data_IF_277031067081
#
_entry.id   IF_277031067081
#
_cell.length_a   1.000
_cell.length_b   1.000
_cell.length_c   1.000
_cell.angle_alpha   90.00
_cell.angle_beta   90.00
_cell.angle_gamma   90.00
#
_symmetry.space_group_name_H-M   'P 1'
#
loop_
_entity.id
_entity.type
_entity.pdbx_description
1 polymer ?
#
# COMPACT_ATOMS: atom_id res chain seq x y z
N UNK A 1 21.96 -14.24 15.53
CA UNK A 1 21.51 -14.34 14.22
C UNK A 1 19.94 -14.02 13.79
N UNK A 2 19.18 -14.45 14.89
CA UNK A 2 17.40 -14.22 14.63
C UNK A 2 17.32 -12.45 14.92
N UNK A 3 18.21 -11.58 15.78
CA UNK A 3 18.09 -10.46 16.19
C UNK A 3 18.17 -9.42 14.78
N UNK A 4 19.13 -9.98 14.31
CA UNK A 4 19.41 -9.32 12.82
C UNK A 4 18.66 -10.08 11.77
N UNK A 5 17.80 -10.89 11.89
CA UNK A 5 16.72 -11.01 10.56
C UNK A 5 15.31 -10.19 10.12
N UNK A 6 15.16 -9.37 11.40
CA UNK A 6 14.02 -8.50 11.66
C UNK A 6 14.44 -7.08 11.76
N UNK A 7 15.77 -6.69 11.22
CA UNK A 7 16.16 -4.88 12.06
C UNK A 7 15.34 -4.21 11.09
N UNK A 8 14.75 -4.20 9.88
CA UNK A 8 13.96 -3.37 8.67
C UNK A 8 12.68 -3.40 9.51
N UNK A 9 11.74 -3.88 10.41
CA UNK A 9 10.58 -4.19 10.88
C UNK A 9 10.20 -2.95 11.67
N UNK A 10 10.65 -2.08 10.97
CA UNK A 10 10.40 -0.51 11.76
C UNK A 10 8.34 -0.34 11.44
N UNK A 11 8.45 0.38 12.03
CA UNK A 11 6.26 0.65 12.34
C UNK A 11 6.48 2.24 11.73
N UNK A 12 5.87 1.68 10.81
CA UNK A 12 5.45 3.09 9.88
C UNK A 12 4.09 3.37 9.65
N UNK A 13 3.84 4.47 9.06
CA UNK A 13 2.60 4.94 8.51
C UNK A 13 2.13 5.70 7.31
N UNK A 14 1.29 4.96 6.42
CA UNK A 14 0.64 5.97 5.23
C UNK A 14 0.45 7.32 5.47
N UNK A 15 0.99 7.82 4.76
CA UNK A 15 0.47 9.62 4.83
C UNK A 15 -0.90 9.94 3.80
N UNK A 16 -1.31 8.87 3.45
CA UNK A 16 -2.40 9.38 2.89
C UNK A 16 -3.75 9.64 3.14
N UNK A 17 -3.74 8.77 4.09
CA UNK A 17 -5.22 9.73 5.21
C UNK A 17 -5.28 10.67 5.90
N UNK A 18 -4.26 11.17 5.90
CA UNK A 18 -4.02 12.81 6.54
C UNK A 18 -3.65 13.88 5.17
N UNK A 19 -4.29 13.88 3.98
CA UNK A 19 -4.02 14.46 3.17
C UNK A 19 -4.23 15.85 3.25
N UNK A 20 -4.91 15.89 4.31
CA UNK A 20 -5.75 17.74 4.96
C UNK A 20 -4.62 18.34 6.06
N UNK A 21 -3.70 17.78 6.06
CA UNK A 21 -2.97 18.00 7.07
C UNK A 21 -1.33 18.26 6.72
N UNK A 22 -1.47 19.71 6.82
CA UNK A 22 0.37 20.20 6.16
C UNK A 22 1.37 18.74 7.00
N UNK A 23 2.41 18.40 6.16
CA UNK A 23 3.67 17.70 6.43
C UNK A 23 4.13 17.87 7.87
N UNK A 24 4.72 19.36 8.17
CA UNK A 24 5.01 19.57 8.84
C UNK A 24 4.01 19.75 10.17
N UNK A 25 3.13 19.31 10.45
CA UNK A 25 2.24 18.96 11.63
C UNK A 25 1.67 17.62 11.70
N UNK A 26 1.73 16.76 11.02
CA UNK A 26 1.82 15.45 10.49
C UNK A 26 3.15 14.59 10.85
N UNK A 27 4.20 15.09 10.89
CA UNK A 27 5.38 14.40 11.03
C UNK A 27 6.12 14.75 12.61
N UNK A 28 5.62 15.72 12.95
CA UNK A 28 5.88 16.36 13.98
C UNK A 28 4.21 15.17 15.27
N UNK A 29 3.61 15.51 15.01
CA UNK A 29 2.71 13.86 15.56
C UNK A 29 3.06 12.57 15.24
N UNK A 30 3.52 11.80 14.48
CA UNK A 30 3.79 10.74 14.07
C UNK A 30 5.40 10.35 14.76
N UNK A 31 6.29 11.28 14.97
CA UNK A 31 7.34 10.95 15.90
C UNK A 31 6.68 11.24 17.46
N UNK A 32 6.12 12.44 17.64
CA UNK A 32 5.29 12.05 19.21
C UNK A 32 4.71 11.01 19.56
N UNK A 33 4.02 10.37 18.55
CA UNK A 33 3.06 9.23 18.67
C UNK A 33 3.86 7.65 18.53
N UNK A 34 5.32 7.95 18.14
CA UNK A 34 6.22 6.93 18.34
C UNK A 34 6.60 5.99 17.19
N UNK A 35 6.34 6.59 15.63
CA UNK A 35 6.37 5.98 14.47
C UNK A 35 8.36 6.58 14.28
N UNK A 36 8.38 5.38 13.85
CA UNK A 36 10.01 5.23 13.39
C UNK A 36 10.52 5.89 11.68
N UNK A 37 8.81 5.82 10.88
CA UNK A 37 9.23 6.42 9.75
C UNK A 37 7.75 6.33 9.59
N UNK A 38 7.82 6.85 7.90
CA UNK A 38 6.83 7.10 6.70
C UNK A 38 6.64 6.48 5.64
N UNK A 39 5.63 5.77 4.97
CA UNK A 39 4.91 5.75 3.64
C UNK A 39 4.57 6.83 3.31
N UNK A 40 5.04 7.56 2.49
CA UNK A 40 5.11 8.64 1.70
C UNK A 40 3.56 8.87 0.68
N UNK A 41 3.00 9.25 0.88
CA UNK A 41 1.50 9.77 -0.28
C UNK A 41 1.92 10.79 -0.90
N UNK A 42 2.19 10.09 -2.42
CA UNK A 42 2.43 10.98 -3.30
C UNK A 42 1.45 12.13 -4.06
N UNK A 43 1.54 13.48 -4.38
CA UNK A 43 0.69 14.30 -4.59
C UNK A 43 -0.13 15.01 -3.47
N UNK A 44 0.20 14.99 -2.33
CA UNK A 44 -0.07 15.81 -1.38
C UNK A 44 0.86 16.81 -0.82
N UNK A 45 0.58 17.85 0.34
CA UNK A 45 1.54 18.45 1.14
C UNK A 45 2.95 17.43 1.63
N UNK A 46 2.90 16.27 1.72
CA UNK A 46 4.15 15.40 2.09
C UNK A 46 4.71 14.85 1.49
N UNK A 47 4.74 14.60 0.36
CA UNK A 47 5.53 14.66 -0.92
C UNK A 47 4.85 14.74 -2.33
N UNK A 48 5.81 15.30 -3.06
CA UNK A 48 5.11 15.76 -4.39
C UNK A 48 6.32 15.32 -5.71
N UNK A 49 6.10 14.47 -6.33
CA UNK A 49 7.29 13.28 -7.14
C UNK A 49 7.62 14.49 -8.57
N UNK A 50 6.52 15.51 -9.05
CA UNK A 50 7.00 16.33 -9.81
C UNK A 50 7.91 17.82 -9.10
N UNK A 51 7.64 17.89 -8.19
CA UNK A 51 8.04 18.73 -7.41
C UNK A 51 10.02 18.21 -7.25
N UNK A 52 9.82 17.00 -6.46
CA UNK A 52 11.13 16.04 -6.62
C UNK A 52 12.05 16.27 -7.61
N UNK A 53 11.35 15.94 -8.86
CA UNK A 53 11.87 15.32 -10.11
C UNK A 53 12.61 17.17 -10.70
N UNK A 54 11.82 17.79 -10.82
CA UNK A 54 11.95 18.98 -11.13
C UNK A 54 12.96 19.59 -10.40
N UNK A 55 12.99 19.40 -9.10
CA UNK A 55 13.86 20.38 -8.14
C UNK A 55 13.59 21.84 -7.36
N UNK A 56 12.65 21.81 -7.83
CA UNK A 56 11.57 23.34 -7.64
C UNK A 56 12.33 24.12 -6.49
N UNK A 57 12.22 25.15 -6.73
CA UNK A 57 12.84 26.38 -5.51
C UNK A 57 11.25 26.69 -4.70
N UNK A 58 11.37 26.23 -3.30
CA UNK A 58 9.94 26.47 -2.25
C UNK A 58 10.41 27.86 -1.66
N UNK A 59 9.47 28.48 -1.50
CA UNK A 59 9.60 29.89 -0.23
C UNK A 59 9.61 29.26 0.87
N UNK A 60 10.50 29.26 1.87
CA UNK A 60 10.17 29.14 3.19
C UNK A 60 10.80 30.09 4.02
N UNK A 61 9.59 30.68 4.74
CA UNK A 61 9.97 32.49 5.31
C UNK A 61 10.88 33.61 4.68
N UNK A 62 10.69 33.50 3.08
CA UNK A 62 11.54 34.55 2.58
C UNK A 62 12.43 33.59 1.91
N UNK A 63 12.78 32.83 1.97
CA UNK A 63 14.45 32.16 1.65
C UNK A 63 13.92 31.02 0.56
N UNK A 64 14.21 31.17 -0.82
CA UNK A 64 14.05 29.81 -1.57
C UNK A 64 14.86 28.81 -1.05
N UNK A 65 14.46 27.68 -1.11
CA UNK A 65 15.07 26.47 -0.62
C UNK A 65 14.86 25.27 -2.10
N UNK A 66 15.76 24.31 -2.34
CA UNK A 66 15.29 23.30 -3.23
C UNK A 66 14.38 22.38 -2.50
N UNK A 67 13.69 21.91 -3.14
CA UNK A 67 12.29 21.01 -2.83
C UNK A 67 13.17 19.92 -2.17
N UNK A 68 13.82 19.24 -2.72
CA UNK A 68 14.83 18.19 -2.41
C UNK A 68 15.20 18.20 -1.30
N UNK A 69 16.28 19.62 -0.52
CA UNK A 69 16.93 20.16 0.25
C UNK A 69 15.73 19.90 1.50
N UNK A 70 14.60 21.01 1.17
CA UNK A 70 13.41 21.25 2.17
C UNK A 70 12.97 19.97 2.69
N UNK A 71 12.74 19.22 1.85
CA UNK A 71 11.62 17.58 2.27
C UNK A 71 12.95 16.75 2.84
N UNK A 72 13.85 16.64 2.69
CA UNK A 72 14.88 16.10 3.30
C UNK A 72 15.51 16.49 4.57
N UNK A 73 15.63 17.83 4.84
CA UNK A 73 15.45 18.63 6.21
C UNK A 73 14.19 18.39 6.92
N UNK A 74 13.02 18.34 6.70
CA UNK A 74 11.88 18.24 7.17
C UNK A 74 11.63 16.85 7.62
N UNK A 75 11.96 15.88 7.20
CA UNK A 75 12.16 14.50 7.44
C UNK A 75 12.84 14.55 8.72
N UNK A 76 14.76 14.65 8.24
CA UNK A 76 15.73 14.90 9.29
C UNK A 76 15.02 15.05 10.37
N UNK A 77 14.61 16.50 10.33
CA UNK A 77 14.61 17.27 11.93
C UNK A 77 13.14 16.49 12.97
N UNK A 78 12.61 15.42 11.97
CA UNK A 78 11.46 14.64 12.80
C UNK A 78 12.32 12.87 13.30
N UNK A 79 13.54 12.97 12.60
CA UNK A 79 13.86 11.72 12.74
C UNK A 79 13.29 10.48 12.00
N UNK A 80 12.41 10.78 11.12
CA UNK A 80 11.09 9.82 10.30
C UNK A 80 11.88 9.15 9.14
N UNK A 81 12.43 8.03 9.06
CA UNK A 81 12.98 7.61 8.19
C UNK A 81 11.66 7.50 7.00
N UNK A 82 11.92 7.22 5.52
CA UNK A 82 10.82 7.25 4.56
C UNK A 82 11.56 5.47 4.26
N UNK A 83 10.25 4.67 3.94
CA UNK A 83 10.25 3.05 3.58
C UNK A 83 9.44 2.75 2.81
N UNK A 84 8.33 3.97 1.93
CA UNK A 84 8.13 3.60 0.97
C UNK A 84 7.40 5.16 0.44
N UNK A 85 7.10 5.02 -1.09
CA UNK A 85 6.29 6.24 -1.38
C UNK A 85 5.26 5.49 -1.73
N UNK A 86 4.08 5.76 -1.58
CA UNK A 86 2.81 4.93 -2.23
C UNK A 86 2.14 6.62 -3.14
N UNK A 87 1.71 6.00 -4.05
CA UNK A 87 1.33 6.89 -5.37
C UNK A 87 0.29 6.03 -6.02
N UNK A 88 -0.91 5.54 -5.21
CA UNK A 88 -2.10 4.96 -5.70
C UNK A 88 -2.84 5.05 -6.80
N UNK A 89 -3.06 6.38 -6.36
CA UNK A 89 -4.15 6.87 -7.48
C UNK A 89 -3.68 7.37 -8.70
N UNK A 90 -2.39 7.42 -8.91
CA UNK A 90 -1.73 7.56 -10.52
C UNK A 90 -1.11 6.33 -10.66
N UNK A 91 -1.42 5.34 -10.19
CA UNK A 91 -0.96 3.85 -10.21
C UNK A 91 -2.38 3.44 -11.04
N UNK A 92 -3.75 3.84 -10.81
CA UNK A 92 -4.59 3.27 -10.65
C UNK A 92 -5.22 3.94 -12.19
N UNK A 93 -4.48 4.74 -12.73
CA UNK A 93 -4.58 5.47 -13.95
C UNK A 93 -4.18 4.86 -15.06
N UNK A 94 -3.12 3.80 -15.20
CA UNK A 94 -2.45 3.42 -15.76
C UNK A 94 -3.23 1.86 -16.79
N UNK A 95 -3.94 1.16 -15.70
CA UNK A 95 -4.82 0.14 -16.44
C UNK A 95 -6.45 0.28 -16.73
N UNK A 96 -6.76 0.93 -15.50
CA UNK A 96 -8.32 1.60 -15.26
C UNK A 96 -8.84 2.16 -16.70
N UNK A 97 -9.86 1.76 -17.02
CA UNK A 97 -10.68 2.42 -17.94
C UNK A 97 -11.32 4.20 -17.99
N UNK A 98 -10.32 4.69 -18.13
CA UNK A 98 -10.16 6.62 -17.57
C UNK A 98 -11.57 7.07 -17.90
N UNK A 99 -12.51 7.74 -16.63
CA UNK A 99 -13.72 8.50 -16.65
C UNK A 99 -13.22 9.41 -15.53
N UNK A 100 -14.69 10.41 -15.38
CA UNK A 100 -14.38 11.53 -14.58
C UNK A 100 -14.04 11.32 -13.61
N UNK A 101 -14.02 10.11 -12.76
CA UNK A 101 -13.44 9.52 -11.07
C UNK A 101 -11.85 10.24 -11.32
N UNK A 102 -11.24 9.57 -12.17
CA UNK A 102 -9.76 9.70 -12.41
C UNK A 102 -9.37 11.03 -12.36
N UNK A 103 -9.89 11.80 -12.79
CA UNK A 103 -9.36 13.15 -12.80
C UNK A 103 -9.62 14.10 -11.08
N UNK A 104 -10.52 13.31 -10.48
CA UNK A 104 -10.49 14.03 -8.79
C UNK A 104 -9.64 13.79 -8.43
N UNK A 105 -8.82 12.34 -8.46
CA UNK A 105 -7.98 11.61 -7.97
C UNK A 105 -6.58 11.60 -8.15
N UNK A 106 -6.21 12.10 -9.46
CA UNK A 106 -4.93 12.81 -9.78
C UNK A 106 -4.07 13.79 -9.97
N UNK A 107 -3.22 14.49 -9.46
CA UNK A 107 -2.79 15.69 -9.95
C UNK A 107 -2.89 16.33 -11.36
N UNK A 108 -3.63 17.28 -10.99
CA UNK A 108 -4.25 18.20 -12.83
C UNK A 108 -3.08 18.10 -13.38
N UNK A 109 -1.74 18.84 -13.15
CA UNK A 109 -0.83 18.41 -14.47
C UNK A 109 -1.02 17.21 -15.02
N UNK A 110 -1.25 16.40 -15.03
CA UNK A 110 -1.01 14.56 -15.45
C UNK A 110 -2.30 14.35 -16.08
N UNK A 111 -3.36 15.15 -16.19
CA UNK A 111 -4.24 15.34 -16.85
C UNK A 111 -4.40 15.57 -18.52
N UNK A 112 -5.13 14.56 -19.44
CA UNK A 112 -5.20 14.82 -20.85
C UNK A 112 -6.70 14.57 -21.28
N UNK A 113 -7.30 15.41 -22.31
CA UNK A 113 -9.00 15.07 -22.31
C UNK A 113 -8.53 13.66 -23.07
N UNK A 114 -7.53 12.86 -23.85
CA UNK A 114 -6.89 12.08 -24.50
C UNK A 114 -6.90 10.67 -23.50
N UNK A 115 -7.98 9.88 -23.33
CA UNK A 115 -7.01 8.65 -22.18
C UNK A 115 -5.75 8.27 -22.14
N UNK A 116 -5.81 8.08 -23.76
CA UNK A 116 -4.00 7.22 -24.25
C UNK A 116 -3.12 8.70 -23.34
N UNK A 117 -3.16 9.37 -23.55
CA UNK A 117 -1.89 10.68 -23.07
C UNK A 117 -2.29 10.48 -21.98
N UNK A 118 -3.39 10.30 -21.14
CA UNK A 118 -3.47 10.34 -19.66
C UNK A 118 -2.87 9.14 -19.22
N UNK A 119 -3.76 8.00 -19.34
CA UNK A 119 -2.79 6.93 -19.03
C UNK A 119 -1.16 6.71 -18.85
N UNK A 120 -0.83 7.62 -20.30
CA UNK A 120 0.65 7.50 -20.40
C UNK A 120 1.74 8.68 -19.24
N UNK A 121 1.32 9.43 -19.46
CA UNK A 121 1.31 10.51 -18.44
C UNK A 121 1.81 10.14 -16.59
N UNK A 122 0.23 8.99 -16.90
CA UNK A 122 0.45 8.76 -15.44
C UNK A 122 1.60 7.47 -15.30
N UNK A 123 1.97 6.60 -15.91
CA UNK A 123 3.10 5.77 -16.40
C UNK A 123 4.25 6.06 -16.04
N UNK A 124 4.40 7.48 -16.94
CA UNK A 124 5.55 8.23 -16.42
C UNK A 124 6.08 8.86 -14.96
N UNK A 125 4.55 9.50 -14.33
CA UNK A 125 4.84 9.32 -13.37
C UNK A 125 5.14 8.49 -12.39
N UNK A 126 4.49 7.11 -12.51
CA UNK A 126 5.01 6.04 -11.83
C UNK A 126 6.32 5.44 -11.95
N UNK A 127 7.06 5.81 -12.88
CA UNK A 127 8.58 5.81 -13.13
C UNK A 127 9.36 6.67 -12.55
N UNK A 128 9.01 7.98 -12.25
CA UNK A 128 9.23 9.25 -11.25
C UNK A 128 9.39 8.91 -10.12
N UNK A 129 8.47 8.08 -9.83
CA UNK A 129 8.04 8.10 -8.55
C UNK A 129 8.67 6.89 -7.37
N UNK A 130 9.03 5.72 -8.86
CA UNK A 130 10.38 5.43 -8.65
C UNK A 130 11.90 5.57 -8.08
N UNK A 131 12.22 6.66 -9.08
CA UNK A 131 13.40 7.48 -9.00
C UNK A 131 13.62 8.09 -7.68
N UNK A 132 12.17 9.19 -7.28
CA UNK A 132 12.21 9.63 -6.06
C UNK A 132 12.13 8.91 -4.98
N UNK A 133 11.83 7.66 -4.95
CA UNK A 133 12.15 6.38 -3.49
C UNK A 133 13.66 6.29 -3.75
N UNK A 134 14.61 5.76 -4.59
CA UNK A 134 15.82 5.43 -4.57
C UNK A 134 16.67 6.24 -3.93
N UNK A 135 16.17 8.01 -4.51
CA UNK A 135 17.34 9.06 -4.08
C UNK A 135 16.36 9.32 -2.40
N UNK A 136 15.69 8.84 -2.09
CA UNK A 136 15.29 9.55 -0.72
C UNK A 136 16.00 7.81 -0.03
N UNK A 137 16.14 6.52 -0.31
CA UNK A 137 16.69 5.84 -0.04
C UNK A 137 15.60 4.61 0.44
N UNK A 138 14.67 4.74 -0.13
CA UNK A 138 13.47 3.49 -0.68
C UNK A 138 13.61 2.86 -1.32
N UNK A 139 13.46 1.36 -1.34
CA UNK A 139 13.35 0.47 -2.44
C UNK A 139 11.64 0.19 -2.73
N UNK A 140 11.07 0.58 -2.37
CA UNK A 140 9.32 0.06 -2.53
C UNK A 140 8.51 1.42 -2.86
N UNK A 141 7.71 1.04 -3.98
CA UNK A 141 6.79 2.46 -4.02
C UNK A 141 5.47 1.11 -3.80
N UNK A 142 4.58 1.74 -2.99
CA UNK A 142 3.29 0.85 -3.17
C UNK A 142 2.23 1.89 -4.09
N UNK A 143 1.21 0.98 -4.40
CA UNK A 143 0.40 1.79 -5.63
C UNK A 143 -0.59 0.67 -5.46
N UNK A 144 -1.43 1.11 -6.77
CA UNK A 144 -2.76 0.13 -7.27
C UNK A 144 -2.14 0.14 -8.96
N UNK A 145 -2.50 -0.95 -9.63
CA UNK A 145 -2.28 -1.11 -10.92
C UNK A 145 -3.25 -0.58 -11.94
N UNK A 146 -4.61 -0.51 -11.32
CA UNK A 146 -5.74 -0.33 -12.21
C UNK A 146 -6.57 -1.59 -12.72
N UNK A 147 -7.02 -1.37 -13.51
CA UNK A 147 -7.73 -2.67 -13.85
C UNK A 147 -8.82 -2.41 -15.43
N UNK A 148 -9.04 -3.06 -16.21
CA UNK A 148 -9.09 -2.58 -17.53
C UNK A 148 -11.21 -3.51 -17.17
N UNK A 149 -10.92 -4.62 -16.55
CA UNK A 149 -11.95 -5.75 -16.66
C UNK A 149 -12.81 -5.87 -15.30
N UNK A 150 -12.45 -4.97 -14.10
CA UNK A 150 -12.58 -4.82 -13.10
C UNK A 150 -14.32 -4.81 -13.23
N UNK A 151 -14.98 -3.75 -14.15
CA UNK A 151 -16.45 -4.08 -14.17
C UNK A 151 -16.68 -5.45 -14.69
N UNK A 152 -16.14 -6.28 -15.06
CA UNK A 152 -16.39 -7.58 -15.47
C UNK A 152 -16.41 -8.59 -14.13
N UNK A 153 -16.42 -8.25 -12.62
CA UNK A 153 -16.05 -9.13 -12.05
C UNK A 153 -17.24 -10.10 -11.81
N UNK A 154 -18.69 -9.43 -12.01
CA UNK A 154 -19.35 -9.96 -12.27
C UNK A 154 -19.87 -11.08 -13.35
N UNK A 155 -20.16 -12.14 -13.39
CA UNK A 155 -20.42 -13.16 -14.41
C UNK A 155 -21.06 -12.99 -15.02
N UNK A 156 -22.72 -11.62 -15.28
CA UNK A 156 -23.38 -11.31 -15.87
C UNK A 156 -23.67 -9.95 -15.98
N UNK A 157 -23.86 -9.78 -17.11
CA UNK A 157 -24.35 -10.43 -18.54
C UNK A 157 -23.37 -11.32 -18.96
N UNK A 158 -22.82 -11.95 -19.87
CA UNK A 158 -22.46 -13.46 -19.79
C UNK A 158 -20.83 -12.73 -20.30
N UNK A 159 -19.90 -12.90 -19.30
CA UNK A 159 -18.60 -12.63 -19.45
C UNK A 159 -17.58 -13.82 -20.62
N UNK A 160 -17.07 -13.51 -21.50
CA UNK A 160 -16.23 -14.58 -22.07
C UNK A 160 -14.55 -14.28 -21.81
N UNK A 161 -14.26 -15.66 -21.79
CA UNK A 161 -12.77 -15.76 -21.33
C UNK A 161 -11.91 -14.75 -22.04
N UNK A 162 -12.03 -15.21 -23.43
CA UNK A 162 -11.37 -13.51 -24.13
C UNK A 162 -11.18 -12.23 -23.64
N UNK A 163 -12.08 -11.94 -23.03
CA UNK A 163 -12.48 -10.75 -22.54
C UNK A 163 -11.30 -10.36 -21.31
N UNK A 164 -11.14 -11.35 -20.07
CA UNK A 164 -10.66 -11.29 -19.59
C UNK A 164 -9.01 -11.53 -19.33
N UNK A 165 -8.40 -12.44 -20.72
CA UNK A 165 -7.81 -12.66 -21.06
C UNK A 165 -7.01 -10.96 -21.50
N UNK A 166 -8.08 -10.50 -22.45
CA UNK A 166 -7.18 -9.42 -23.23
C UNK A 166 -7.02 -8.46 -21.60
N UNK A 167 -7.75 -8.13 -20.56
CA UNK A 167 -7.47 -7.43 -19.36
C UNK A 167 -6.13 -7.88 -19.16
N UNK A 168 -5.35 -9.25 -19.16
CA UNK A 168 -4.47 -9.45 -18.35
C UNK A 168 -3.27 -9.18 -19.33
N UNK A 169 -3.57 -9.09 -20.75
CA UNK A 169 -2.39 -8.86 -21.82
C UNK A 169 -2.28 -7.49 -21.84
N UNK A 170 -3.51 -6.89 -21.57
CA UNK A 170 -3.09 -5.19 -21.08
C UNK A 170 -2.20 -4.57 -19.94
N UNK A 171 -2.80 -5.77 -18.55
CA UNK A 171 -1.71 -5.14 -17.75
C UNK A 171 -0.10 -5.86 -18.24
N UNK A 172 0.00 -6.55 -18.75
CA UNK A 172 1.29 -6.77 -19.43
C UNK A 172 2.05 -6.03 -20.35
N UNK A 173 1.03 -5.37 -21.33
CA UNK A 173 1.99 -3.99 -22.24
C UNK A 173 1.73 -2.95 -21.69
N UNK A 174 1.19 -2.66 -20.55
CA UNK A 174 1.41 -0.91 -19.97
C UNK A 174 2.48 -1.13 -19.00
N UNK A 175 2.67 -2.31 -17.72
CA UNK A 175 3.22 -2.13 -16.72
C UNK A 175 4.62 -2.89 -16.95
N UNK A 176 4.92 -4.18 -17.72
CA UNK A 176 6.04 -4.55 -17.67
C UNK A 176 7.08 -3.58 -18.15
N UNK A 177 7.00 -2.32 -18.88
CA UNK A 177 8.10 -1.23 -19.25
C UNK A 177 8.28 -0.22 -17.69
N UNK A 178 6.98 0.00 -17.09
CA UNK A 178 7.31 0.56 -15.84
C UNK A 178 8.16 -0.27 -15.02
N UNK A 179 7.66 -1.51 -14.65
CA UNK A 179 8.53 -2.36 -13.82
C UNK A 179 10.24 -2.58 -14.28
N UNK A 180 10.58 -2.54 -15.91
CA UNK A 180 11.82 -2.58 -16.21
C UNK A 180 12.35 -2.04 -15.50
N UNK A 181 12.18 -0.56 -15.41
CA UNK A 181 12.36 0.74 -14.75
C UNK A 181 12.94 0.75 -13.24
N UNK A 182 11.86 0.16 -12.79
CA UNK A 182 11.58 -0.28 -11.80
C UNK A 182 12.88 -1.06 -11.06
N UNK A 183 13.16 -2.09 -11.90
CA UNK A 183 14.04 -3.25 -12.00
C UNK A 183 15.78 -2.79 -12.07
N UNK A 184 15.78 -1.89 -12.98
CA UNK A 184 16.98 -1.15 -13.22
C UNK A 184 17.46 -0.21 -12.35
N UNK A 185 16.79 0.69 -11.42
CA UNK A 185 16.86 1.29 -10.14
C UNK A 185 17.05 0.32 -9.20
N UNK A 186 16.68 -0.68 -8.93
CA UNK A 186 16.58 -1.27 -7.64
C UNK A 186 15.67 -1.23 -6.65
N UNK A 187 14.27 -1.14 -7.81
CA UNK A 187 13.15 -0.23 -6.82
C UNK A 187 11.84 -2.00 -6.95
N UNK A 188 11.33 -1.50 -6.23
CA UNK A 188 10.41 -2.39 -6.15
C UNK A 188 9.07 -1.75 -6.15
N UNK A 189 8.13 -2.48 -7.10
CA UNK A 189 6.52 -2.11 -7.08
C UNK A 189 5.52 -3.41 -6.50
N UNK A 190 4.91 -2.67 -5.08
CA UNK A 190 4.04 -3.57 -4.46
C UNK A 190 2.59 -2.95 -4.70
N UNK A 191 1.63 -3.88 -5.09
CA UNK A 191 0.70 -3.62 -5.47
C UNK A 191 0.07 -4.08 -4.44
N UNK A 192 -1.05 -3.21 -3.93
CA UNK A 192 -1.88 -3.61 -2.98
C UNK A 192 -3.18 -4.04 -3.72
N UNK A 193 -3.53 -5.29 -3.01
CA UNK A 193 -4.24 -6.23 -3.43
C UNK A 193 -5.66 -6.21 -2.88
N UNK A 194 -6.12 -5.28 -3.72
CA UNK A 194 -7.81 -4.37 -3.38
C UNK A 194 -8.72 -4.94 -4.40
N UNK A 195 -10.34 -4.84 -4.10
CA UNK A 195 -11.18 -4.74 -4.94
C UNK A 195 -10.96 -3.52 -6.05
N UNK A 196 -11.08 -3.62 -7.32
CA UNK A 196 -10.53 -2.64 -8.36
C UNK A 196 -10.27 -2.75 -8.94
N UNK A 197 -8.48 -3.56 -8.54
CA UNK A 197 -7.45 -4.00 -9.20
C UNK A 197 -7.69 -4.84 -10.04
N UNK A 198 -6.71 -5.27 -10.94
CA UNK A 198 -6.32 -6.54 -11.71
C UNK A 198 -6.06 -7.63 -10.43
N UNK A 199 -5.86 -7.36 -9.23
CA UNK A 199 -5.33 -8.64 -8.13
C UNK A 199 -6.20 -8.12 -7.37
N UNK A 200 -7.03 -8.80 -6.62
CA UNK A 200 -8.35 -8.22 -5.40
C UNK A 200 -8.30 -9.74 -4.59
N UNK A 201 -7.82 -11.27 -5.00
CA UNK A 201 -7.66 -12.45 -4.46
C UNK A 201 -6.75 -12.99 -4.85
N UNK A 202 -6.32 -14.63 -3.82
CA UNK A 202 -4.91 -15.43 -4.09
C UNK A 202 -5.43 -15.97 -6.07
N UNK A 203 -6.54 -15.60 -6.40
CA UNK A 203 -6.41 -16.25 -7.86
C UNK A 203 -6.29 -15.38 -9.00
N UNK A 204 -6.96 -14.34 -8.94
CA UNK A 204 -6.46 -12.90 -9.44
C UNK A 204 -5.06 -12.26 -9.18
N UNK A 205 -4.36 -12.32 -7.78
CA UNK A 205 -2.57 -12.37 -7.73
C UNK A 205 -1.79 -13.05 -8.76
N UNK A 206 -2.36 -14.27 -8.52
CA UNK A 206 -1.60 -15.54 -9.15
C UNK A 206 -1.82 -15.03 -10.33
N UNK A 207 -2.53 -14.81 -11.20
CA UNK A 207 -3.29 -14.52 -12.57
C UNK A 207 -2.00 -13.27 -13.20
N UNK A 208 -1.91 -12.75 -12.07
CA UNK A 208 -1.11 -10.91 -12.58
C UNK A 208 0.10 -11.66 -12.48
N UNK A 209 0.87 -12.25 -11.59
CA UNK A 209 2.14 -12.82 -11.45
C UNK A 209 2.55 -13.38 -12.64
N UNK A 210 1.51 -14.38 -13.40
CA UNK A 210 1.44 -15.14 -14.28
C UNK A 210 1.78 -14.38 -15.95
N UNK A 211 0.19 -13.26 -15.73
CA UNK A 211 0.84 -12.39 -16.77
C UNK A 211 2.05 -11.94 -17.75
N UNK A 212 2.45 -11.08 -15.71
CA UNK A 212 4.15 -10.46 -15.96
C UNK A 212 5.28 -11.44 -16.09
N UNK A 213 4.96 -12.44 -16.52
CA UNK A 213 6.19 -13.31 -16.56
C UNK A 213 6.68 -13.78 -15.33
N UNK A 214 6.10 -13.39 -13.90
CA UNK A 214 6.31 -13.41 -12.46
C UNK A 214 7.88 -12.39 -12.32
N UNK A 215 7.71 -11.22 -13.20
CA UNK A 215 8.66 -9.94 -13.03
C UNK A 215 9.15 -9.95 -11.70
N UNK A 216 10.62 -9.63 -11.45
CA UNK A 216 11.29 -9.45 -10.54
C UNK A 216 10.77 -8.49 -9.40
N UNK A 217 10.73 -7.18 -9.64
CA UNK A 217 10.03 -6.05 -9.31
C UNK A 217 8.56 -5.84 -9.34
N UNK A 218 7.80 -6.84 -9.38
CA UNK A 218 6.74 -6.84 -8.94
C UNK A 218 6.15 -7.80 -7.82
N UNK A 219 5.51 -7.48 -6.71
CA UNK A 219 4.98 -8.41 -5.71
C UNK A 219 3.99 -7.63 -4.87
N UNK A 220 3.47 -7.69 -4.24
CA UNK A 220 2.64 -7.35 -3.25
C UNK A 220 2.65 -6.16 -1.89
N UNK A 221 1.71 -5.48 -1.55
CA UNK A 221 1.61 -4.82 -0.55
C UNK A 221 0.24 -5.24 0.11
N UNK A 222 0.82 -6.38 0.71
CA UNK A 222 -0.39 -6.93 1.46
C UNK A 222 -1.25 -6.24 2.60
N UNK A 223 -2.35 -6.06 2.16
CA UNK A 223 -3.54 -5.52 3.19
C UNK A 223 -4.78 -6.64 3.55
N UNK A 224 -4.78 -6.77 4.94
CA UNK A 224 -5.66 -8.08 5.57
C UNK A 224 -6.95 -7.46 5.27
N UNK A 225 -7.03 -6.11 5.28
CA UNK A 225 -9.10 -6.04 5.49
C UNK A 225 -9.26 -6.42 4.30
N UNK A 226 -8.45 -5.96 3.05
CA UNK A 226 -9.46 -5.84 1.60
C UNK A 226 -10.05 -7.41 1.67
N UNK A 227 -9.28 -8.48 1.81
CA UNK A 227 -8.98 -10.09 1.96
C UNK A 227 -10.30 -10.27 2.96
N UNK A 228 -10.30 -10.15 4.29
CA UNK A 228 -11.28 -9.76 5.37
C UNK A 228 -12.54 -9.78 4.74
N UNK A 229 -12.66 -8.54 4.14
CA UNK A 229 -13.83 -8.30 3.77
C UNK A 229 -14.95 -9.27 3.03
N UNK A 230 -13.75 -9.49 1.75
CA UNK A 230 -14.34 -10.38 0.90
C UNK A 230 -14.45 -12.12 1.70
N UNK A 231 -14.15 -12.16 2.51
CA UNK A 231 -13.83 -13.64 3.00
C UNK A 231 -12.77 -14.13 2.62
N UNK A 232 -11.80 -13.93 2.33
CA UNK A 232 -10.69 -14.46 1.43
C UNK A 232 -9.71 -14.40 2.43
N UNK A 233 -9.31 -15.37 2.96
CA UNK A 233 -8.16 -16.01 4.58
C UNK A 233 -6.88 -15.05 4.01
N UNK A 234 -6.63 -13.69 5.19
CA UNK A 234 -5.45 -13.40 4.65
C UNK A 234 -3.95 -14.61 4.71
N UNK A 235 -3.96 -15.02 5.85
CA UNK A 235 -2.85 -16.22 6.04
C UNK A 235 -2.46 -16.65 5.28
N UNK A 236 -3.52 -17.25 4.56
CA UNK A 236 -3.04 -18.19 3.23
C UNK A 236 -2.20 -17.39 2.13
N UNK A 237 -2.60 -16.01 2.09
CA UNK A 237 -2.58 -15.34 0.76
C UNK A 237 -0.55 -14.86 1.20
N UNK A 238 -0.68 -14.62 2.56
CA UNK A 238 0.78 -14.50 2.74
C UNK A 238 1.16 -15.57 2.53
N UNK A 239 1.12 -16.87 2.58
CA UNK A 239 1.94 -18.13 2.97
C UNK A 239 1.91 -18.62 1.06
N UNK A 240 0.80 -18.28 0.60
CA UNK A 240 0.94 -18.50 -1.06
C UNK A 240 2.10 -17.80 -1.41
N UNK A 241 2.51 -16.97 -1.56
CA UNK A 241 3.04 -15.53 -2.22
C UNK A 241 4.64 -15.66 -1.08
N UNK A 242 5.23 -16.17 -0.96
CA UNK A 242 6.19 -15.71 0.20
C UNK A 242 7.24 -14.59 -0.11
N UNK A 243 7.57 -15.11 -1.19
CA UNK A 243 8.84 -14.03 -2.02
C UNK A 243 7.99 -13.05 -2.18
N UNK A 244 6.63 -12.89 -2.91
CA UNK A 244 6.13 -11.62 -3.52
C UNK A 244 5.62 -10.76 -2.28
N UNK A 245 5.43 -10.74 -0.85
CA UNK A 245 5.41 -10.04 -0.27
C UNK A 245 5.72 -8.70 0.20
N UNK A 246 6.43 -7.28 -0.69
CA UNK A 246 7.19 -6.39 -0.50
C UNK A 246 6.53 -5.44 0.69
N UNK A 247 5.83 -5.68 0.60
CA UNK A 247 5.16 -4.56 1.70
C UNK A 247 4.40 -4.68 2.69
N UNK A 248 4.09 -4.21 3.88
CA UNK A 248 2.46 -4.90 5.18
C UNK A 248 2.16 -3.65 5.14
N UNK A 249 0.44 -3.40 4.63
CA UNK A 249 -0.09 -2.43 5.80
C UNK A 249 -0.55 -3.46 6.41
N UNK A 250 -0.89 -2.61 7.80
CA UNK A 250 -1.59 -2.63 9.66
C UNK A 250 -2.87 -2.22 9.01
N UNK A 251 -3.94 -3.14 8.84
CA UNK A 251 -5.56 -2.16 8.72
C UNK A 251 -6.32 -3.03 8.86
N UNK A 252 -7.31 -2.77 9.88
CA UNK A 252 -8.52 -3.55 10.09
C UNK A 252 -9.68 -3.36 9.67
N UNK A 253 -10.44 -4.03 9.29
CA UNK A 253 -12.04 -4.14 8.80
C UNK A 253 -12.44 -5.10 9.75
N UNK A 254 -14.09 -4.66 10.27
CA UNK A 254 -15.08 -5.51 10.78
C UNK A 254 -16.36 -5.75 9.91
N UNK A 255 -16.90 -7.08 9.51
CA UNK A 255 -18.26 -7.39 8.73
C UNK A 255 -19.41 -7.11 10.17
N UNK A 256 -20.47 -6.52 9.39
CA UNK A 256 -21.63 -5.98 10.15
C UNK A 256 -22.69 -6.41 9.07
N UNK A 257 -22.40 -7.85 8.57
CA UNK A 257 -23.32 -8.77 7.98
C UNK A 257 -24.73 -8.94 9.46
N UNK A 258 -26.25 -8.37 9.01
CA UNK A 258 -26.84 -8.42 9.75
C UNK A 258 -27.96 -9.11 8.96
N UNK A 259 -27.69 -10.09 7.93
CA UNK A 259 -29.61 -10.51 7.37
C UNK A 259 -29.62 -9.01 6.40
N UNK A 260 -29.89 -8.20 6.42
CA UNK A 260 -30.18 -7.12 5.48
C UNK A 260 -28.96 -6.62 4.66
N UNK A 261 -27.72 -6.51 5.05
CA UNK A 261 -26.50 -5.75 4.87
C UNK A 261 -25.89 -6.59 3.58
N UNK A 262 -25.09 -6.76 2.36
CA UNK A 262 -24.59 -7.15 1.98
C UNK A 262 -22.49 -7.15 1.80
N UNK A 263 -22.18 -7.64 1.30
CA UNK A 263 -20.71 -7.56 1.40
C UNK A 263 -20.44 -6.27 0.16
N UNK A 264 -21.27 -6.31 -1.21
CA UNK A 264 -21.17 -5.62 -1.95
C UNK A 264 -21.71 -4.08 -1.77
N UNK A 265 -22.39 -3.54 -0.96
CA UNK A 265 -22.12 -2.22 -0.02
C UNK A 265 -23.29 -1.50 -0.80
N UNK A 266 -24.14 -2.13 -1.59
CA UNK A 266 -25.47 -1.84 -2.23
C UNK A 266 -25.52 -0.34 -2.79
N UNK A 267 -23.87 0.25 -3.29
CA UNK A 267 -24.32 1.61 -3.84
C UNK A 267 -23.98 2.87 -2.73
N UNK A 268 -23.39 2.11 -1.66
CA UNK A 268 -23.63 3.31 -0.54
C UNK A 268 -22.70 3.62 -0.57
N UNK A 269 -22.36 4.90 0.29
CA UNK A 269 -20.66 5.55 0.14
C UNK A 269 -20.32 5.03 1.58
N UNK A 270 -19.12 4.61 1.51
CA UNK A 270 -18.46 4.28 2.68
C UNK A 270 -18.76 4.72 3.72
N UNK A 271 -18.82 3.93 5.08
CA UNK A 271 -19.32 4.70 5.96
C UNK A 271 -20.96 4.99 6.75
N UNK A 272 -21.55 4.39 5.82
CA UNK A 272 -22.43 4.37 6.22
C UNK A 272 -23.11 3.01 7.11
N UNK A 273 -23.78 3.47 8.00
CA UNK A 273 -24.01 2.28 9.16
C UNK A 273 -24.98 1.25 8.26
N UNK A 274 -25.23 1.50 7.33
CA UNK A 274 -25.68 -0.09 6.56
C UNK A 274 -25.17 -0.88 5.28
N UNK A 275 -23.58 -0.28 5.40
CA UNK A 275 -22.68 -1.38 4.27
C UNK A 275 -22.42 -2.61 5.37
N UNK A 276 -21.89 -3.46 4.70
CA UNK A 276 -22.41 -4.67 5.06
C UNK A 276 -20.79 -5.02 6.36
N UNK A 277 -20.00 -4.11 5.89
CA UNK A 277 -18.63 -4.09 6.48
C UNK A 277 -18.07 -2.63 6.41
N UNK A 278 -17.29 -2.26 7.15
CA UNK A 278 -16.32 -0.88 7.67
C UNK A 278 -15.00 -1.08 8.18
N UNK A 279 -13.96 -0.16 7.58
CA UNK A 279 -12.76 -0.09 8.17
C UNK A 279 -12.67 0.10 10.23
N UNK A 280 -11.70 -0.21 10.40
CA UNK A 280 -11.41 -0.07 12.47
C UNK A 280 -10.37 0.25 12.16
N UNK A 281 -10.32 1.41 13.31
CA UNK A 281 -9.09 1.11 13.93
C UNK A 281 -8.35 0.15 14.51
N UNK A 282 -6.62 -0.21 14.20
CA UNK A 282 -6.04 -1.46 14.94
C UNK A 282 -6.66 -2.25 15.99
N UNK A 283 -6.83 -3.65 16.34
CA UNK A 283 -7.52 -4.03 17.25
C UNK A 283 -9.11 -4.11 17.68
N UNK A 284 -9.87 -3.38 16.25
CA UNK A 284 -11.38 -3.00 17.00
C UNK A 284 -12.08 -3.28 15.67
N UNK A 285 -11.50 -4.05 14.67
CA UNK A 285 -11.99 -5.00 14.00
C UNK A 285 -11.81 -7.07 13.81
N UNK A 286 -12.03 -7.50 12.84
CA UNK A 286 -12.29 -8.72 12.88
C UNK A 286 -10.86 -9.31 11.53
N UNK A 287 -9.91 -8.60 12.54
CA UNK A 287 -9.05 -9.08 11.79
C UNK A 287 -7.70 -9.79 12.91
N UNK A 288 -7.52 -11.07 12.18
CA UNK A 288 -6.59 -11.66 13.30
C UNK A 288 -4.77 -11.43 13.15
N UNK A 289 -4.56 -10.06 13.62
CA UNK A 289 -2.98 -9.90 13.65
C UNK A 289 -1.97 -11.11 14.06
N UNK A 290 -2.50 -12.14 15.21
CA UNK A 290 -1.62 -12.47 15.79
C UNK A 290 -1.43 -13.56 14.96
N UNK A 291 -2.04 -14.63 14.02
CA UNK A 291 -2.16 -15.56 12.83
C UNK A 291 -1.40 -14.93 11.30
N UNK A 292 -1.09 -13.39 11.11
CA UNK A 292 -0.59 -12.75 10.70
C UNK A 292 0.57 -12.01 10.37
N UNK A 293 1.00 -12.06 11.47
CA UNK A 293 2.60 -11.80 12.40
C UNK A 293 3.25 -13.67 12.21
N UNK A 294 2.41 -14.33 12.83
CA UNK A 294 3.05 -15.52 12.66
C UNK A 294 3.32 -16.35 11.17
N UNK A 295 2.76 -15.80 10.46
CA UNK A 295 2.88 -16.24 9.14
C UNK A 295 3.97 -15.70 8.21
N UNK A 296 4.09 -13.93 8.62
CA UNK A 296 5.17 -13.07 8.68
C UNK A 296 6.44 -13.28 9.13
N UNK A 297 6.62 -14.37 9.73
CA UNK A 297 7.39 -14.97 10.67
C UNK A 297 8.16 -16.18 9.90
N UNK A 298 7.21 -17.06 9.46
CA UNK A 298 6.88 -18.50 8.80
C UNK A 298 7.77 -17.87 7.50
N UNK A 299 7.43 -16.78 6.69
CA UNK A 299 8.42 -16.29 5.21
C UNK A 299 9.63 -15.38 5.66
N UNK A 300 9.81 -15.08 6.85
CA UNK A 300 10.88 -14.38 6.87
C UNK A 300 10.85 -12.74 6.26
N UNK A 301 9.71 -12.24 6.42
CA UNK A 301 9.40 -10.93 6.15
C UNK A 301 10.25 -10.22 7.20
N UNK A 302 11.10 -8.83 6.24
CA UNK A 302 11.85 -8.15 7.36
C UNK A 302 11.73 -6.65 6.70
N UNK A 303 10.38 -6.38 5.77
CA UNK A 303 10.19 -5.26 5.84
C UNK A 303 8.84 -4.63 7.07
N UNK A 304 8.98 -3.26 6.59
CA UNK A 304 8.31 -2.21 7.71
C UNK A 304 6.67 -2.80 7.80
N UNK A 305 5.96 -2.79 9.28
CA UNK A 305 4.83 -2.70 9.18
C UNK A 305 4.37 -1.41 9.27
N UNK A 306 3.57 -0.91 8.28
CA UNK A 306 3.26 0.14 7.79
C UNK A 306 1.36 -0.05 8.13
N UNK A 307 1.00 1.15 9.52
CA UNK A 307 -0.27 1.26 9.31
C UNK A 307 -0.93 2.16 8.61
N UNK A 308 -2.13 1.40 7.88
CA UNK A 308 -3.00 2.44 7.24
C UNK A 308 -4.84 2.41 8.16
N UNK A 309 -4.66 3.60 8.90
CA UNK A 309 -5.60 4.16 9.54
C UNK A 309 -6.47 5.13 8.72
N UNK A 310 -8.00 3.91 8.84
CA UNK A 310 -9.36 4.00 8.53
C UNK A 310 -10.07 3.89 9.80
N UNK A 311 -10.48 4.89 10.18
CA UNK A 311 -12.08 4.43 11.02
C UNK A 311 -12.49 5.93 11.20
N UNK A 312 -14.01 5.29 10.60
CA UNK A 312 -14.83 6.87 10.45
C UNK A 312 -15.55 7.19 12.30
N UNK A 313 -15.43 6.05 12.78
CA UNK A 313 -16.40 6.08 14.30
C UNK A 313 -15.04 6.47 15.46
N UNK A 314 -13.85 6.92 14.68
CA UNK A 314 -12.73 6.94 15.86
C UNK A 314 -11.59 8.60 15.48
N UNK A 315 -11.49 9.17 16.68
CA UNK A 315 -10.93 10.56 16.29
C UNK A 315 -9.47 10.05 16.07
N UNK A 316 -8.70 10.71 14.69
CA UNK A 316 -7.79 10.32 13.86
C UNK A 316 -6.52 10.22 14.49
N UNK A 317 -6.43 11.00 15.28
CA UNK A 317 -5.17 11.35 15.86
C UNK A 317 -5.14 10.39 17.14
N UNK A 318 -6.14 10.03 17.92
CA UNK A 318 -6.60 9.03 18.96
C UNK A 318 -6.09 7.79 18.25
N UNK A 319 -6.62 7.41 17.11
CA UNK A 319 -6.62 6.30 16.42
C UNK A 319 -5.11 5.90 16.16
N UNK A 320 -4.50 6.39 15.38
CA UNK A 320 -3.12 6.79 15.00
C UNK A 320 -2.18 6.60 15.98
N UNK A 321 -2.23 7.20 16.97
CA UNK A 321 -1.47 6.63 17.93
C UNK A 321 -1.49 5.34 18.87
N UNK A 322 -2.92 5.51 19.29
CA UNK A 322 -3.28 3.81 19.32
C UNK A 322 -2.85 2.82 18.59
N UNK A 323 -3.17 2.88 17.21
CA UNK A 323 -2.74 1.62 16.29
C UNK A 323 -0.98 1.59 16.20
N UNK A 324 -0.32 2.79 16.40
CA UNK A 324 1.39 2.50 17.23
C UNK A 324 1.62 1.53 18.31
N UNK A 325 0.86 1.77 19.09
CA UNK A 325 0.89 1.05 20.58
C UNK A 325 0.49 -0.20 20.16
N UNK A 326 -0.74 0.05 19.56
CA UNK A 326 -1.11 -1.74 19.13
C UNK A 326 0.23 -2.39 18.32
N UNK A 327 0.84 -2.18 17.14
CA UNK A 327 1.56 -3.10 16.69
C UNK A 327 3.20 -3.05 17.45
N UNK A 328 3.05 -1.99 18.13
CA UNK A 328 4.42 -2.67 18.84
C UNK A 328 3.97 -3.77 19.97
N UNK A 329 2.80 -3.93 20.59
CA UNK A 329 2.33 -5.01 21.33
C UNK A 329 2.00 -5.96 20.75
N UNK A 330 1.56 -6.17 19.53
CA UNK A 330 1.41 -7.40 19.13
C UNK A 330 2.15 -8.28 18.03
N UNK A 331 2.95 -7.36 17.34
CA UNK A 331 4.42 -7.47 16.92
C UNK A 331 5.45 -8.43 17.56
N UNK A 332 5.38 -9.51 17.46
CA UNK A 332 6.56 -10.10 18.22
C UNK A 332 7.42 -11.25 17.29
N UNK A 333 8.80 -11.25 17.41
CA UNK A 333 9.66 -12.18 17.27
C UNK A 333 9.62 -13.61 16.74
N UNK A 334 9.92 -14.22 16.01
CA UNK A 334 9.96 -15.98 16.07
C UNK A 334 10.58 -16.16 17.49
N UNK A 335 10.55 -17.55 17.89
CA UNK A 335 11.85 -18.34 18.63
C UNK A 335 12.75 -18.47 18.25
N UNK A 336 13.98 -18.32 18.94
CA UNK A 336 14.98 -18.62 18.37
C UNK A 336 15.42 -20.38 18.99
N UNK A 337 14.63 -20.74 19.95
CA UNK A 337 15.20 -22.34 20.44
C UNK A 337 13.96 -22.76 20.23
N UNK A 338 14.45 -23.79 19.64
CA UNK A 338 13.33 -25.38 19.51
C UNK A 338 13.48 -25.94 21.13
N UNK A 339 12.09 -25.90 21.32
CA UNK A 339 12.00 -26.04 23.25
C UNK A 339 12.63 -27.89 22.99
N UNK A 340 12.55 -28.71 22.23
CA UNK A 340 13.14 -30.20 22.83
C UNK A 340 13.88 -30.38 22.54
N UNK A 341 15.18 -29.27 21.76
CA UNK A 341 16.61 -29.26 21.41
C UNK A 341 17.25 -29.36 22.91
N UNK A 342 16.40 -28.16 23.69
CA UNK A 342 17.23 -28.43 25.19
C UNK A 342 16.69 -29.43 26.72
N UNK A 343 15.46 -30.40 25.97
CA UNK A 343 15.47 -31.35 26.77
C UNK A 343 16.32 -32.44 27.41
N UNK A 344 17.20 -32.12 27.59
CA UNK A 344 18.52 -33.56 27.80
C UNK A 344 19.76 -33.24 27.83
N UNK A 345 20.16 -32.17 27.36
CA UNK A 345 21.36 -31.31 27.16
C UNK A 345 22.33 -31.42 28.86
N UNK A 346 21.78 -31.25 29.62
CA UNK A 346 22.32 -30.95 30.76
C UNK A 346 22.13 -32.95 31.70
N UNK A 347 22.56 -33.79 31.19
CA UNK A 347 23.09 -35.48 30.94
C UNK A 347 24.89 -35.64 30.81
#
# INVERSE_FOLDING_TARGET
MHTEMFENRHITIITGQFGDVLAEELFSKMHDFGYEGLELACGTDHFNVRMWRDNVEVDVNGTKIPYRDFKTAQLKKYGLGVWALSNHCVGQCVLDNIDARHYTITPSYLHDQDPEKFWKNCAQEMIDTAKAAKELGADIVTGFTGSSIWNLFYCWPPVKPEMIEDGYKLLKERWTPILDEYERLGVKFALEVHPTEIAFDLISAERALEALDNHSAFGFNFDPSHLLWQRVDPVKFIRKFPDRIFHVHMKDAALQLNGENGILGSHLNLGNSRFGWMFRSLGHGDVNFEEIVRALNDIGYDGPLSVEWEDQGMDRWYGAKEACEFVKKTFFPPSDVVFDENIGANN
#
